data_IF_500802169970
#
_entry.id   IF_500802169970
#
_cell.length_a   1.000
_cell.length_b   1.000
_cell.length_c   1.000
_cell.angle_alpha   90.00
_cell.angle_beta   90.00
_cell.angle_gamma   90.00
#
_symmetry.space_group_name_H-M   'P 1'
#
loop_
_entity.id
_entity.type
_entity.pdbx_description
1 polymer ?
#
# COMPACT_ATOMS: atom_id res chain seq x y z
N UNK A 1 30.55 -14.02 -25.49
CA UNK A 1 30.37 -13.95 -24.16
C UNK A 1 30.73 -12.46 -23.41
N UNK A 2 30.88 -11.28 -23.91
CA UNK A 2 30.91 -10.12 -23.84
C UNK A 2 29.40 -9.36 -23.05
N UNK A 3 28.25 -9.62 -24.05
CA UNK A 3 27.23 -9.50 -24.06
C UNK A 3 26.28 -9.69 -23.07
N UNK A 4 26.25 -11.23 -22.55
CA UNK A 4 25.74 -11.14 -21.23
C UNK A 4 26.04 -11.31 -20.03
N UNK A 5 27.31 -10.40 -19.40
CA UNK A 5 27.39 -9.68 -18.61
C UNK A 5 26.96 -8.20 -18.14
N UNK A 6 26.68 -7.41 -19.35
CA UNK A 6 25.99 -6.13 -19.31
C UNK A 6 24.41 -6.25 -19.38
N UNK A 7 23.80 -7.34 -19.52
CA UNK A 7 21.96 -7.95 -19.26
C UNK A 7 22.25 -8.30 -17.87
N UNK A 8 22.95 -9.36 -17.41
CA UNK A 8 23.03 -9.24 -16.07
C UNK A 8 22.68 -8.54 -14.81
N UNK A 9 23.84 -7.08 -15.09
CA UNK A 9 23.63 -6.07 -14.74
C UNK A 9 22.77 -5.25 -14.94
N UNK A 10 22.08 -5.22 -15.82
CA UNK A 10 20.96 -4.07 -15.98
C UNK A 10 20.08 -4.58 -15.05
N UNK A 11 19.48 -6.09 -14.90
CA UNK A 11 18.65 -6.89 -14.72
C UNK A 11 18.96 -6.56 -12.50
N UNK A 12 20.18 -6.89 -12.59
CA UNK A 12 20.42 -6.77 -10.79
C UNK A 12 19.95 -5.75 -10.37
N UNK A 13 20.68 -4.01 -11.02
CA UNK A 13 20.04 -3.03 -11.06
C UNK A 13 18.48 -2.41 -10.73
N UNK A 14 17.45 -3.48 -11.39
CA UNK A 14 16.40 -3.23 -11.04
C UNK A 14 15.72 -3.86 -10.36
N UNK A 15 16.18 -5.32 -9.62
CA UNK A 15 15.63 -5.34 -8.52
C UNK A 15 16.18 -4.68 -7.33
N UNK A 16 17.05 -4.31 -7.25
CA UNK A 16 17.04 -3.18 -5.88
C UNK A 16 16.99 -2.30 -5.58
N UNK A 17 15.87 -1.48 -6.94
CA UNK A 17 15.09 -0.15 -6.74
C UNK A 17 13.65 -0.23 -5.96
N UNK A 18 13.36 -1.44 -5.82
CA UNK A 18 11.99 -1.27 -5.39
C UNK A 18 12.06 -2.04 -3.71
N UNK A 19 13.39 -1.93 -2.82
CA UNK A 19 13.17 -2.18 -1.64
C UNK A 19 12.93 -0.95 -1.08
N UNK A 20 12.54 0.08 -1.62
CA UNK A 20 12.54 1.52 -0.30
C UNK A 20 11.21 1.96 -0.51
N UNK A 21 10.26 1.77 0.32
CA UNK A 21 9.65 2.92 0.89
C UNK A 21 8.39 2.02 1.69
N UNK A 22 7.78 1.76 2.39
CA UNK A 22 6.51 1.09 2.92
C UNK A 22 5.97 2.63 3.77
N UNK A 23 4.82 3.21 3.17
CA UNK A 23 4.10 4.47 4.14
C UNK A 23 2.77 3.38 4.78
N UNK A 24 2.85 3.88 5.88
CA UNK A 24 1.69 3.53 6.81
C UNK A 24 0.46 3.99 6.83
N UNK A 25 -0.60 3.23 7.05
CA UNK A 25 -1.70 3.35 6.17
C UNK A 25 -2.60 4.11 7.21
N UNK A 26 -1.95 4.32 9.13
CA UNK A 26 -2.88 4.90 9.64
C UNK A 26 -2.76 6.82 9.63
N UNK A 27 -1.80 6.68 8.74
CA UNK A 27 -1.18 8.44 8.14
C UNK A 27 -2.35 8.90 7.30
N UNK A 28 -3.20 8.45 6.91
CA UNK A 28 -3.78 9.57 5.81
C UNK A 28 -5.15 9.40 5.56
N UNK A 29 -5.86 9.46 6.73
CA UNK A 29 -7.24 9.52 7.76
C UNK A 29 -7.58 10.90 7.94
N UNK A 30 -8.87 11.45 7.85
CA UNK A 30 -9.51 13.03 8.20
C UNK A 30 -8.88 13.11 9.81
N UNK A 31 -8.70 11.92 10.66
CA UNK A 31 -8.62 12.49 12.08
C UNK A 31 -8.62 10.88 12.79
N UNK A 32 -7.28 11.20 13.42
CA UNK A 32 -5.92 9.98 14.38
C UNK A 32 -7.11 8.96 14.97
N UNK A 33 -8.43 9.88 15.80
CA UNK A 33 -9.07 8.85 16.46
C UNK A 33 -10.42 7.60 15.61
N UNK A 34 -10.79 8.78 14.96
CA UNK A 34 -12.04 8.47 14.08
C UNK A 34 -12.27 7.99 13.01
N UNK A 35 -10.78 8.03 11.93
CA UNK A 35 -10.33 8.11 10.98
C UNK A 35 -11.69 8.68 10.05
N UNK A 36 -11.90 7.89 8.75
CA UNK A 36 -13.29 8.93 8.02
C UNK A 36 -14.35 8.03 8.00
N UNK A 37 -14.64 7.76 9.53
CA UNK A 37 -15.88 7.24 9.81
C UNK A 37 -17.53 8.37 9.65
N UNK A 38 -16.40 9.38 9.35
CA UNK A 38 -17.84 10.54 9.31
C UNK A 38 -18.25 10.69 8.18
N UNK A 39 -17.07 10.48 6.87
CA UNK A 39 -17.28 10.51 5.74
C UNK A 39 -18.25 9.17 5.09
N UNK A 40 -17.98 8.15 5.88
CA UNK A 40 -18.47 6.93 5.30
C UNK A 40 -20.28 6.97 5.96
N UNK A 41 -20.43 7.52 7.15
CA UNK A 41 -21.72 7.11 7.79
C UNK A 41 -22.51 8.63 7.01
N UNK A 42 -22.63 9.38 6.61
CA UNK A 42 -22.83 10.53 6.03
C UNK A 42 -23.00 10.33 4.50
N UNK A 43 -22.10 9.99 3.61
CA UNK A 43 -21.89 9.87 2.30
C UNK A 43 -22.20 8.57 1.97
N UNK A 44 -22.12 7.30 2.62
CA UNK A 44 -21.96 6.09 2.15
C UNK A 44 -20.91 5.38 1.63
N UNK A 45 -19.88 5.95 1.48
CA UNK A 45 -18.45 5.61 0.51
C UNK A 45 -17.22 6.49 1.70
N UNK A 46 -15.97 5.50 0.93
CA UNK A 46 -14.46 6.43 1.35
C UNK A 46 -14.22 7.50 0.66
N UNK A 47 -13.35 8.36 1.52
CA UNK A 47 -13.05 9.60 0.39
C UNK A 47 -12.23 8.90 -0.46
N UNK A 48 -12.09 9.37 -1.44
CA UNK A 48 -11.27 9.00 -2.97
C UNK A 48 -10.21 10.03 -3.15
N UNK A 49 -9.09 10.15 -3.95
CA UNK A 49 -8.11 11.02 -4.26
C UNK A 49 -9.12 12.71 -5.26
N UNK A 50 -10.49 12.29 -5.49
CA UNK A 50 -11.30 12.76 -5.88
C UNK A 50 -11.96 13.86 -5.10
N UNK A 51 -12.16 13.25 -3.68
CA UNK A 51 -12.48 14.23 -2.89
C UNK A 51 -12.21 15.44 -2.48
N UNK A 52 -13.21 16.35 -2.74
CA UNK A 52 -13.21 17.40 -2.11
C UNK A 52 -12.31 17.48 -0.49
N UNK A 53 -11.64 18.76 -0.39
CA UNK A 53 -10.39 17.91 1.04
C UNK A 53 -11.17 19.16 2.08
N UNK A 54 -12.21 20.24 1.48
CA UNK A 54 -13.05 20.95 2.05
C UNK A 54 -14.08 20.01 2.27
N UNK A 55 -14.59 19.45 1.74
CA UNK A 55 -16.08 18.66 1.60
C UNK A 55 -16.05 17.37 2.51
N UNK A 56 -14.34 17.04 2.66
CA UNK A 56 -14.09 15.97 3.97
C UNK A 56 -14.17 16.56 5.35
N UNK A 57 -13.16 17.19 5.27
CA UNK A 57 -13.21 18.31 6.46
C UNK A 57 -14.81 18.42 7.40
N UNK A 58 -15.32 19.36 6.44
CA UNK A 58 -16.42 20.37 6.78
C UNK A 58 -17.67 18.75 7.22
N UNK A 59 -17.79 17.78 6.50
CA UNK A 59 -18.66 16.59 6.69
C UNK A 59 -17.92 15.98 8.14
N UNK A 60 -16.61 15.82 8.29
CA UNK A 60 -15.66 15.22 9.53
C UNK A 60 -16.36 16.01 10.63
N UNK A 61 -16.08 17.84 10.74
CA UNK A 61 -16.06 18.60 11.55
C UNK A 61 -17.74 18.54 12.28
N UNK A 62 -18.70 18.50 10.98
CA UNK A 62 -20.18 18.40 11.44
C UNK A 62 -20.47 17.38 12.57
N UNK A 63 -20.14 16.24 12.03
CA UNK A 63 -19.97 14.79 12.66
C UNK A 63 -19.61 14.96 13.61
N UNK A 64 -18.59 15.18 14.12
CA UNK A 64 -17.98 15.44 15.07
C UNK A 64 -18.59 16.10 16.55
N UNK A 65 -19.32 17.48 15.88
CA UNK A 65 -20.36 18.33 16.44
C UNK A 65 -21.25 17.79 16.90
N UNK A 66 -22.23 17.29 16.00
CA UNK A 66 -23.11 16.27 16.05
C UNK A 66 -22.76 15.37 17.37
N UNK A 67 -22.17 14.26 17.32
CA UNK A 67 -21.65 13.35 18.21
C UNK A 67 -21.16 14.50 19.73
N UNK A 68 -20.58 15.21 19.81
CA UNK A 68 -20.56 16.01 21.22
C UNK A 68 -21.48 16.67 21.85
N UNK A 69 -22.68 17.36 21.16
CA UNK A 69 -23.69 17.90 21.04
C UNK A 69 -24.92 16.53 21.87
N UNK A 70 -24.75 15.07 21.49
CA UNK A 70 -25.48 14.58 22.24
C UNK A 70 -25.32 13.44 23.75
N UNK A 71 -23.43 13.60 24.22
CA UNK A 71 -23.23 13.18 24.78
C UNK A 71 -23.56 13.41 25.98
N UNK A 72 -23.93 12.68 27.18
CA UNK A 72 -23.87 12.55 28.47
C UNK A 72 -22.96 13.29 28.91
N UNK A 73 -23.51 14.83 29.64
CA UNK A 73 -22.40 15.79 30.32
C UNK A 73 -23.41 16.04 31.78
N UNK A 74 -23.91 14.98 32.14
CA UNK A 74 -24.31 15.18 33.67
C UNK A 74 -23.55 15.21 34.84
N UNK A 75 -22.43 14.94 34.57
CA UNK A 75 -21.11 14.68 35.54
C UNK A 75 -19.62 16.10 35.32
N UNK A 76 -20.77 17.42 34.41
CA UNK A 76 -20.04 18.83 34.27
C UNK A 76 -20.85 19.86 35.34
N UNK A 77 -19.66 20.35 35.52
CA UNK A 77 -20.13 21.53 36.54
C UNK A 77 -21.11 22.42 35.81
N UNK A 78 -21.96 23.40 35.78
CA UNK A 78 -22.89 24.31 35.46
C UNK A 78 -21.97 25.30 34.06
N UNK A 79 -20.66 25.73 34.69
CA UNK A 79 -19.71 26.23 33.92
C UNK A 79 -18.77 25.67 32.59
N UNK A 80 -18.63 24.71 32.86
CA UNK A 80 -18.26 23.68 32.05
C UNK A 80 -19.27 23.17 31.27
N UNK A 81 -20.58 22.74 31.08
CA UNK A 81 -21.66 22.93 30.52
C UNK A 81 -21.66 24.15 29.59
N UNK A 82 -21.90 25.26 29.84
CA UNK A 82 -21.88 26.48 29.18
C UNK A 82 -20.85 26.95 28.51
N UNK A 83 -19.50 26.73 28.92
CA UNK A 83 -18.39 26.46 28.18
C UNK A 83 -18.18 25.82 27.06
N UNK A 84 -18.75 23.92 27.10
CA UNK A 84 -18.84 23.44 26.07
C UNK A 84 -19.88 23.92 25.31
N UNK A 85 -21.07 24.04 25.16
CA UNK A 85 -22.13 24.82 24.64
C UNK A 85 -21.69 25.74 23.38
N UNK A 86 -20.31 27.01 24.05
CA UNK A 86 -20.49 27.80 23.76
C UNK A 86 -19.25 27.29 23.04
N UNK A 87 -18.18 26.25 22.72
CA UNK A 87 -17.26 26.26 22.12
C UNK A 87 -18.25 25.14 20.99
N UNK A 88 -18.52 24.85 20.93
CA UNK A 88 -19.70 23.47 20.13
C UNK A 88 -20.49 25.03 18.81
N UNK A 89 -20.67 25.97 19.60
CA UNK A 89 -21.36 27.28 18.99
C UNK A 89 -20.47 27.49 17.97
N UNK A 90 -19.65 27.57 18.37
CA UNK A 90 -17.89 28.24 17.40
C UNK A 90 -17.49 27.41 16.68
N UNK A 91 -17.25 25.89 16.87
CA UNK A 91 -17.07 24.54 15.81
C UNK A 91 -17.88 24.74 15.01
N UNK A 92 -19.49 25.11 15.27
CA UNK A 92 -20.45 25.43 13.87
C UNK A 92 -20.13 26.17 12.89
N UNK A 93 -19.42 27.21 13.69
CA UNK A 93 -19.17 28.58 13.03
C UNK A 93 -17.76 28.52 11.84
N UNK A 94 -17.00 27.85 13.18
CA UNK A 94 -15.62 27.66 11.76
C UNK A 94 -16.14 26.64 10.82
N UNK A 95 -16.51 25.68 10.75
CA UNK A 95 -16.65 24.29 9.91
C UNK A 95 -17.49 25.14 8.85
N UNK A 96 -18.75 25.85 9.04
CA UNK A 96 -19.54 26.44 8.03
C UNK A 96 -18.55 27.24 7.41
N UNK A 97 -17.46 28.19 8.24
CA UNK A 97 -17.30 29.14 7.06
C UNK A 97 -15.56 28.22 6.37
N UNK A 98 -15.30 27.23 6.17
CA UNK A 98 -14.71 26.44 5.79
C UNK A 98 -13.00 26.88 5.20
N UNK A 99 -12.61 27.24 6.18
CA UNK A 99 -11.15 28.29 5.75
C UNK A 99 -10.79 27.44 7.06
N UNK A 100 -9.92 26.44 6.13
CA UNK A 100 -8.99 25.54 6.70
C UNK A 100 -7.08 25.83 6.66
N UNK A 101 -6.56 25.12 7.42
CA UNK A 101 -5.00 25.11 7.45
C UNK A 101 -4.47 24.43 6.25
N UNK A 102 -3.40 24.74 5.56
CA UNK A 102 -2.68 23.55 4.70
C UNK A 102 -1.67 23.48 5.27
N UNK A 103 -1.40 21.83 5.07
CA UNK A 103 0.24 21.11 5.28
C UNK A 103 1.13 21.27 4.24
N UNK A 104 1.80 22.52 4.41
CA UNK A 104 2.77 22.53 3.59
C UNK A 104 4.12 21.61 3.47
N UNK A 105 4.74 22.07 4.58
CA UNK A 105 6.00 20.98 5.02
C UNK A 105 6.08 19.89 4.68
N UNK A 106 5.09 19.26 4.92
CA UNK A 106 4.92 17.17 4.56
C UNK A 106 3.85 17.16 3.28
N UNK A 107 4.43 16.75 2.21
CA UNK A 107 3.15 17.08 1.02
C UNK A 107 2.66 15.74 1.05
N UNK A 108 3.70 14.54 1.13
CA UNK A 108 3.35 13.23 1.09
C UNK A 108 2.81 12.28 1.98
N UNK A 109 2.34 13.50 3.16
CA UNK A 109 1.80 13.21 4.67
C UNK A 109 0.50 13.99 4.87
N UNK A 110 -0.45 13.14 5.57
CA UNK A 110 -1.69 13.66 6.13
C UNK A 110 -1.29 14.30 7.91
N UNK A 111 -1.26 15.17 8.19
CA UNK A 111 -0.73 15.25 9.62
C UNK A 111 -1.49 16.35 10.05
N UNK A 112 -1.36 16.50 11.14
CA UNK A 112 -2.19 18.04 11.81
C UNK A 112 -1.10 19.56 11.52
N UNK A 113 -2.05 20.39 11.28
CA UNK A 113 -1.29 21.39 11.37
C UNK A 113 -2.43 22.02 12.18
N UNK A 114 -1.31 23.28 13.33
CA UNK A 114 -2.07 23.50 14.47
C UNK A 114 -2.63 25.66 13.63
N UNK A 115 -1.33 26.35 12.91
CA UNK A 115 -1.38 27.45 12.06
C UNK A 115 -0.57 26.87 10.82
N UNK A 116 -0.92 27.30 9.71
CA UNK A 116 -0.25 27.44 8.50
C UNK A 116 0.41 28.50 8.34
N UNK A 117 1.21 28.52 7.19
CA UNK A 117 1.80 29.70 6.91
C UNK A 117 1.34 30.79 6.22
N UNK A 118 -0.58 30.37 5.86
CA UNK A 118 -0.91 31.76 5.46
C UNK A 118 -1.99 32.68 6.76
N UNK A 119 -1.52 31.94 7.81
CA UNK A 119 -2.39 32.04 8.59
C UNK A 119 -3.82 31.75 9.56
N UNK A 120 -3.87 30.34 8.65
CA UNK A 120 -5.62 30.13 8.82
C UNK A 120 -5.04 29.01 10.19
N UNK A 121 -6.12 28.30 11.19
CA UNK A 121 -6.27 28.27 11.99
C UNK A 121 -6.78 26.59 12.10
N UNK A 122 -6.23 25.56 13.08
CA UNK A 122 -6.89 24.22 12.56
C UNK A 122 -8.31 24.91 13.72
N UNK A 123 -9.38 23.80 14.03
CA UNK A 123 -10.30 23.96 14.14
C UNK A 123 -10.08 24.39 15.72
N UNK A 124 -9.40 22.72 16.60
CA UNK A 124 -8.65 23.19 18.13
C UNK A 124 -8.10 24.40 18.08
N UNK A 125 -7.16 25.37 16.77
CA UNK A 125 -6.77 26.52 17.61
C UNK A 125 -7.69 27.92 17.51
N UNK A 126 -8.79 27.38 16.45
CA UNK A 126 -9.61 28.58 16.63
C UNK A 126 -10.48 28.41 17.68
N UNK A 127 -10.63 27.51 18.55
CA UNK A 127 -11.61 27.27 19.72
C UNK A 127 -10.45 27.95 20.82
N UNK A 128 -9.17 27.83 20.83
CA UNK A 128 -8.60 28.58 21.91
C UNK A 128 -8.47 30.18 21.68
N UNK A 129 -8.20 30.51 20.41
CA UNK A 129 -8.06 31.84 19.46
C UNK A 129 -9.58 32.76 20.26
N UNK A 130 -10.53 31.73 19.81
CA UNK A 130 -11.62 32.38 20.33
C UNK A 130 -12.44 32.88 21.94
N UNK A 131 -11.70 32.08 22.62
CA UNK A 131 -11.27 31.96 24.18
C UNK A 131 -10.77 32.30 25.09
N UNK A 132 -9.49 32.33 24.35
CA UNK A 132 -8.30 33.05 25.39
C UNK A 132 -7.41 33.21 24.66
N UNK A 133 -7.66 33.97 23.32
CA UNK A 133 -6.80 34.86 22.51
C UNK A 133 -5.84 34.51 21.65
N UNK A 134 -5.54 34.99 20.55
CA UNK A 134 -5.16 34.52 19.76
C UNK A 134 -3.55 34.38 20.01
N UNK A 135 -2.94 34.97 20.73
CA UNK A 135 -1.69 35.21 21.58
C UNK A 135 -1.29 33.51 22.08
N UNK A 136 -2.10 32.86 22.38
CA UNK A 136 -1.80 31.69 23.02
C UNK A 136 -1.95 30.51 21.85
N UNK A 137 -2.79 30.98 21.32
CA UNK A 137 -2.73 30.28 19.84
C UNK A 137 -1.41 29.51 19.36
N UNK A 138 -0.87 31.20 18.93
CA UNK A 138 0.57 31.49 18.74
C UNK A 138 1.38 30.52 19.34
N UNK A 139 1.48 30.41 20.26
CA UNK A 139 2.48 30.47 21.92
C UNK A 139 2.56 28.68 21.45
N UNK A 140 1.23 28.09 21.42
CA UNK A 140 0.77 27.04 21.37
C UNK A 140 1.40 26.23 19.86
N UNK A 141 0.98 26.87 18.94
CA UNK A 141 1.42 26.99 17.57
C UNK A 141 3.14 26.43 17.26
N UNK A 142 3.82 27.55 17.85
CA UNK A 142 5.24 27.46 17.71
C UNK A 142 6.08 25.95 18.72
N UNK A 143 5.26 25.19 19.64
CA UNK A 143 5.80 24.54 19.70
C UNK A 143 5.21 23.00 18.99
N UNK A 144 3.98 22.47 18.69
CA UNK A 144 2.98 21.86 18.98
C UNK A 144 2.24 22.38 17.10
N UNK A 145 3.26 22.48 16.17
CA UNK A 145 2.68 22.73 14.54
C UNK A 145 1.73 21.49 14.22
N UNK A 146 2.65 20.79 14.32
CA UNK A 146 2.20 19.17 13.41
C UNK A 146 1.97 18.29 14.11
N UNK A 147 2.14 18.62 15.83
CA UNK A 147 1.74 17.34 16.91
C UNK A 147 0.10 17.53 17.07
N UNK A 148 0.20 15.90 17.26
CA UNK A 148 -1.10 15.07 17.91
C UNK A 148 -1.69 15.88 19.47
N UNK A 149 -2.85 16.03 19.02
CA UNK A 149 -3.21 16.68 20.70
C UNK A 149 -3.48 15.98 21.98
N UNK A 150 -3.10 14.73 21.80
CA UNK A 150 -3.00 13.36 22.73
C UNK A 150 -1.28 13.20 23.05
N UNK A 151 -0.63 13.90 21.99
CA UNK A 151 0.90 13.99 22.71
C UNK A 151 1.66 15.30 22.79
N UNK A 152 0.83 15.97 22.96
CA UNK A 152 1.14 17.49 23.53
C UNK A 152 1.12 17.44 24.84
N UNK A 153 1.66 17.45 25.15
CA UNK A 153 2.33 17.57 26.81
C UNK A 153 2.52 19.23 26.98
N UNK A 154 1.27 19.79 27.38
CA UNK A 154 1.88 21.40 27.94
C UNK A 154 0.67 21.67 28.79
N UNK A 155 0.77 22.37 29.94
CA UNK A 155 -0.04 22.78 31.30
C UNK A 155 -1.09 23.83 30.60
N UNK A 156 -0.84 24.31 29.74
CA UNK A 156 -1.74 25.32 29.11
C UNK A 156 -3.07 24.64 28.38
N UNK A 157 -2.52 23.82 27.28
CA UNK A 157 -3.70 23.09 26.68
C UNK A 157 -4.53 22.12 27.61
N UNK A 158 -3.71 22.02 28.78
CA UNK A 158 -4.60 20.72 29.13
C UNK A 158 -5.50 21.48 30.52
N UNK A 159 -5.25 22.86 30.97
CA UNK A 159 -6.27 23.88 31.78
C UNK A 159 -6.92 24.44 30.43
N UNK A 160 -6.81 24.70 29.54
CA UNK A 160 -7.67 25.31 28.49
C UNK A 160 -8.83 24.11 28.42
N UNK A 161 -8.52 22.96 28.24
CA UNK A 161 -8.86 21.39 28.00
C UNK A 161 -10.36 21.63 29.07
N UNK A 162 -9.33 21.24 30.40
CA UNK A 162 -10.21 21.07 31.36
C UNK A 162 -11.29 22.29 32.11
N UNK A 163 -11.08 23.45 31.49
CA UNK A 163 -12.39 24.68 31.96
C UNK A 163 -13.19 24.57 30.71
N UNK A 164 -12.75 24.27 29.29
CA UNK A 164 -13.64 23.97 28.01
C UNK A 164 -15.22 22.80 28.12
N UNK A 165 -14.74 21.84 29.03
CA UNK A 165 -16.18 21.17 29.19
C UNK A 165 -15.77 19.74 28.41
N UNK A 166 -15.03 20.11 27.89
CA UNK A 166 -14.35 18.66 26.62
C UNK A 166 -13.35 17.78 27.77
N UNK A 167 -13.37 16.44 26.68
CA UNK A 167 -11.73 15.85 27.42
C UNK A 167 -10.64 15.80 26.56
N UNK A 168 -9.85 15.14 26.18
CA UNK A 168 -8.11 15.97 25.32
C UNK A 168 -8.63 14.91 24.09
N UNK A 169 -9.27 13.55 24.45
CA UNK A 169 -9.78 12.66 23.66
C UNK A 169 -10.92 13.23 22.44
N UNK A 170 -12.10 14.09 23.13
CA UNK A 170 -12.98 15.11 22.77
C UNK A 170 -12.18 16.32 21.77
N UNK A 171 -11.09 16.94 22.13
CA UNK A 171 -10.42 18.01 21.24
C UNK A 171 -9.93 17.46 20.65
N UNK A 172 -9.18 15.82 20.47
CA UNK A 172 -8.32 14.98 19.83
C UNK A 172 -9.38 14.73 18.54
N UNK A 173 -10.75 14.47 18.46
CA UNK A 173 -11.78 13.86 17.49
C UNK A 173 -11.94 15.50 16.57
N UNK A 174 -11.41 16.76 17.50
CA UNK A 174 -11.75 17.86 16.74
C UNK A 174 -10.67 18.39 16.06
N UNK A 175 -9.21 17.61 15.99
CA UNK A 175 -8.20 18.06 15.37
C UNK A 175 -7.96 17.46 14.23
N UNK A 176 -8.48 17.82 12.73
CA UNK A 176 -8.04 17.22 11.64
C UNK A 176 -6.56 17.45 11.56
N UNK A 177 -6.32 16.02 10.27
CA UNK A 177 -5.44 15.93 9.50
C UNK A 177 -5.57 16.54 8.62
N UNK A 178 -4.05 17.24 7.68
CA UNK A 178 -4.10 18.16 6.32
C UNK A 178 -2.82 17.21 5.44
N UNK A 179 -3.35 16.98 4.29
CA UNK A 179 -2.44 16.54 3.19
C UNK A 179 -3.23 16.43 1.99
N UNK A 180 -2.94 15.95 0.96
CA UNK A 180 -3.25 15.11 -0.12
C UNK A 180 -4.46 13.89 -0.12
N UNK A 181 -5.58 13.76 -0.58
CA UNK A 181 -6.24 12.43 -0.57
C UNK A 181 -5.79 11.30 -1.24
N UNK A 182 -5.52 10.57 -0.55
CA UNK A 182 -4.61 9.19 -0.87
C UNK A 182 -4.92 8.97 -2.40
N UNK A 183 -3.83 8.52 -2.79
CA UNK A 183 -4.18 8.08 -4.52
C UNK A 183 -3.97 6.57 -4.28
N UNK A 184 -5.47 6.40 -4.38
CA UNK A 184 -6.24 4.99 -4.54
C UNK A 184 -5.36 3.90 -5.22
N UNK A 185 -5.31 4.46 -6.93
CA UNK A 185 -4.82 3.62 -7.63
C UNK A 185 -3.37 3.94 -8.59
N UNK A 186 -2.71 4.35 -7.71
CA UNK A 186 -1.26 4.41 -8.10
C UNK A 186 -0.64 3.47 -8.26
N UNK A 187 -0.03 3.65 -9.33
CA UNK A 187 1.20 2.60 -9.79
C UNK A 187 3.11 3.03 -9.78
N UNK A 188 3.49 2.62 -8.84
CA UNK A 188 5.19 3.55 -8.69
C UNK A 188 5.48 3.67 -10.14
N UNK A 189 5.96 4.50 -10.68
CA UNK A 189 6.87 4.72 -12.09
C UNK A 189 7.62 3.44 -12.38
N UNK A 190 8.65 2.84 -11.27
CA UNK A 190 9.23 1.86 -11.37
C UNK A 190 8.43 1.08 -11.34
N UNK A 191 7.64 0.48 -10.98
CA UNK A 191 7.07 -0.93 -11.14
C UNK A 191 6.75 -0.82 -12.75
N UNK A 192 5.42 0.29 -13.16
CA UNK A 192 5.09 0.24 -14.37
C UNK A 192 6.33 0.02 -15.25
N UNK A 193 7.40 0.98 -15.03
CA UNK A 193 8.01 0.88 -16.32
C UNK A 193 9.20 -0.78 -16.16
N UNK A 194 9.27 -1.29 -15.27
CA UNK A 194 9.85 -2.65 -14.89
C UNK A 194 9.54 -3.91 -15.50
N UNK A 195 7.79 -3.42 -15.27
CA UNK A 195 6.87 -4.53 -15.54
C UNK A 195 6.05 -4.16 -17.61
N UNK A 196 6.44 -3.22 -17.67
CA UNK A 196 6.56 -2.69 -19.63
C UNK A 196 7.35 -3.93 -20.15
N UNK A 197 8.93 -3.19 -19.43
CA UNK A 197 10.26 -3.95 -20.10
C UNK A 197 10.44 -5.44 -20.05
N UNK A 198 9.89 -6.41 -18.74
CA UNK A 198 10.03 -7.77 -18.40
C UNK A 198 8.69 -8.45 -19.63
N UNK A 199 7.54 -7.89 -20.10
CA UNK A 199 6.52 -8.11 -20.52
C UNK A 199 6.89 -8.20 -22.06
N UNK A 200 7.28 -7.10 -22.35
CA UNK A 200 7.96 -6.90 -23.77
C UNK A 200 8.81 -8.15 -24.21
N UNK A 201 9.88 -7.91 -23.79
CA UNK A 201 10.79 -9.11 -23.42
C UNK A 201 9.94 -10.56 -23.32
N UNK A 202 9.53 -10.74 -22.48
CA UNK A 202 8.93 -12.39 -22.57
C UNK A 202 7.76 -12.83 -23.94
N UNK A 203 6.63 -10.88 -23.72
CA UNK A 203 5.83 -11.63 -25.11
C UNK A 203 6.81 -12.13 -26.06
N UNK A 204 8.01 -11.22 -26.61
CA UNK A 204 9.30 -11.48 -28.00
C UNK A 204 10.10 -13.46 -27.88
N UNK A 205 10.33 -13.55 -26.39
CA UNK A 205 10.65 -14.90 -26.17
C UNK A 205 9.60 -16.18 -25.87
N UNK A 206 8.52 -15.64 -25.48
CA UNK A 206 7.40 -16.35 -25.82
C UNK A 206 6.87 -16.51 -27.25
N UNK A 207 6.85 -15.80 -28.28
CA UNK A 207 6.41 -15.74 -29.84
C UNK A 207 7.57 -16.80 -30.61
N UNK A 208 9.04 -16.51 -30.24
CA UNK A 208 10.10 -17.39 -30.04
C UNK A 208 9.84 -18.98 -30.27
N UNK A 209 9.74 -18.94 -28.89
CA UNK A 209 9.51 -20.32 -28.47
C UNK A 209 8.66 -21.29 -29.22
N UNK A 210 7.04 -20.33 -29.54
CA UNK A 210 5.88 -20.94 -29.88
C UNK A 210 7.16 -21.19 -31.70
N UNK A 211 7.30 -20.18 -31.74
CA UNK A 211 8.34 -20.81 -33.71
C UNK A 211 9.54 -21.56 -33.58
N UNK A 212 9.89 -22.27 -32.27
CA UNK A 212 11.02 -22.64 -32.43
C UNK A 212 10.56 -24.56 -32.31
N UNK A 213 9.73 -24.64 -31.09
CA UNK A 213 8.59 -25.72 -30.90
C UNK A 213 7.78 -26.01 -32.34
N UNK A 214 7.65 -24.82 -33.19
CA UNK A 214 6.65 -25.39 -34.27
C UNK A 214 7.46 -25.91 -35.18
N UNK A 215 8.83 -25.41 -35.46
CA UNK A 215 9.97 -25.79 -36.20
C UNK A 215 10.87 -26.79 -35.63
N UNK A 216 10.73 -27.59 -34.69
CA UNK A 216 11.93 -28.31 -34.12
C UNK A 216 12.91 -28.02 -33.83
N UNK A 217 13.17 -26.31 -33.59
CA UNK A 217 14.44 -25.96 -33.54
C UNK A 217 15.16 -26.28 -32.23
N UNK A 218 16.57 -27.11 -32.00
CA UNK A 218 17.16 -27.07 -31.44
C UNK A 218 17.91 -25.94 -30.14
N UNK A 219 17.70 -24.62 -30.58
CA UNK A 219 18.46 -23.69 -29.80
C UNK A 219 17.97 -23.45 -28.22
N UNK A 220 19.00 -23.62 -27.51
CA UNK A 220 18.43 -23.79 -26.21
C UNK A 220 18.58 -22.10 -25.63
N UNK A 221 18.93 -21.10 -25.91
CA UNK A 221 19.34 -20.01 -25.30
C UNK A 221 17.92 -19.13 -25.26
N UNK A 222 16.79 -19.38 -26.32
CA UNK A 222 15.54 -18.71 -26.00
C UNK A 222 14.95 -18.78 -24.35
N UNK A 223 14.55 -20.87 -24.50
CA UNK A 223 14.22 -21.08 -23.41
C UNK A 223 15.04 -21.02 -22.16
N UNK A 224 15.77 -20.80 -22.06
CA UNK A 224 16.86 -20.74 -20.85
C UNK A 224 16.53 -19.35 -20.43
N UNK A 225 16.47 -18.18 -21.13
CA UNK A 225 16.40 -16.78 -20.69
C UNK A 225 14.73 -16.69 -20.11
N UNK A 226 13.68 -17.47 -21.64
CA UNK A 226 12.37 -17.40 -21.05
C UNK A 226 11.94 -17.74 -19.48
N UNK A 227 13.03 -18.98 -19.13
CA UNK A 227 13.37 -19.62 -17.59
C UNK A 227 13.55 -18.21 -16.73
N UNK A 228 14.65 -18.04 -16.91
CA UNK A 228 15.10 -16.89 -15.83
C UNK A 228 13.94 -15.79 -15.33
N UNK A 229 13.53 -14.94 -16.87
CA UNK A 229 12.73 -13.93 -17.65
C UNK A 229 11.62 -14.20 -16.72
N UNK A 230 10.49 -15.23 -16.83
CA UNK A 230 9.34 -15.75 -16.70
C UNK A 230 9.30 -15.89 -15.00
N UNK A 231 10.32 -16.19 -14.23
CA UNK A 231 10.46 -16.52 -12.86
C UNK A 231 11.19 -15.03 -12.54
N UNK A 232 11.10 -14.40 -12.84
CA UNK A 232 11.59 -12.99 -12.76
C UNK A 232 10.57 -11.99 -12.83
N UNK A 233 10.00 -11.99 -13.17
CA UNK A 233 8.51 -11.54 -13.74
C UNK A 233 7.58 -11.99 -12.73
N UNK A 234 7.10 -13.68 -12.41
CA UNK A 234 6.24 -13.54 -11.31
C UNK A 234 7.06 -13.09 -10.10
N UNK A 235 7.98 -13.42 -9.47
CA UNK A 235 8.41 -12.40 -8.43
C UNK A 235 8.01 -11.42 -8.32
N UNK A 236 8.73 -9.96 -9.65
CA UNK A 236 7.88 -8.96 -9.70
C UNK A 236 6.80 -8.70 -9.11
N UNK A 237 5.52 -9.57 -9.94
CA UNK A 237 4.65 -9.52 -9.92
C UNK A 237 4.03 -9.86 -8.19
N UNK A 238 4.20 -10.91 -7.90
CA UNK A 238 4.22 -11.39 -6.49
C UNK A 238 4.47 -10.55 -5.64
N UNK A 239 6.01 -9.89 -5.63
CA UNK A 239 6.38 -9.03 -4.33
C UNK A 239 5.86 -7.52 -5.06
N UNK A 240 5.01 -7.14 -5.66
CA UNK A 240 4.61 -6.19 -5.88
C UNK A 240 2.69 -6.17 -5.78
N UNK A 241 2.28 -7.51 -5.36
CA UNK A 241 0.70 -7.83 -5.60
C UNK A 241 0.62 -7.04 -4.39
N UNK A 242 -0.49 -5.81 -4.04
CA UNK A 242 -0.90 -4.96 -2.99
C UNK A 242 -1.77 -6.01 -1.97
N UNK A 243 -1.36 -5.69 -1.22
CA UNK A 243 -1.89 -6.13 0.38
C UNK A 243 -3.71 -5.79 0.27
N UNK A 244 -4.30 -6.65 0.84
CA UNK A 244 -5.65 -6.37 1.34
C UNK A 244 -5.79 -5.28 2.52
N UNK A 245 -6.47 -4.48 2.02
CA UNK A 245 -6.73 -3.03 3.54
C UNK A 245 -7.57 -3.78 4.60
N UNK A 246 -7.70 -4.55 5.58
CA UNK A 246 -9.11 -4.37 6.41
C UNK A 246 -9.52 -2.96 6.67
N UNK A 247 -10.46 -2.44 6.27
CA UNK A 247 -11.18 -1.54 7.01
C UNK A 247 -12.33 -1.53 7.11
N UNK A 248 -12.78 -0.67 8.47
CA UNK A 248 -14.02 -0.83 8.94
C UNK A 248 -15.44 -0.65 7.90
N UNK A 249 -15.74 -1.27 6.77
CA UNK A 249 -16.54 -0.56 5.86
C UNK A 249 -16.33 -2.08 4.31
N UNK A 250 -15.37 -2.57 4.51
CA UNK A 250 -15.00 -3.79 3.93
C UNK A 250 -13.35 -3.66 3.60
N UNK A 251 -12.42 -4.81 2.78
CA UNK A 251 -11.49 -5.11 2.16
C UNK A 251 -11.45 -3.69 1.54
N UNK A 252 -10.16 -3.57 1.16
CA UNK A 252 -10.18 -2.81 0.08
C UNK A 252 -8.60 -2.90 -0.40
N UNK A 253 -8.21 -3.06 -1.92
CA UNK A 253 -7.47 -3.45 -2.69
C UNK A 253 -6.85 -2.50 -3.80
N UNK A 254 -5.84 -1.56 -3.87
CA UNK A 254 -5.30 -0.88 -5.36
C UNK A 254 -5.63 -2.09 -6.26
N UNK A 255 -6.69 -1.23 -7.26
CA UNK A 255 -7.19 -2.28 -8.41
C UNK A 255 -5.91 -2.44 -9.41
N UNK A 256 -5.58 -1.34 -9.95
CA UNK A 256 -4.13 -1.26 -10.77
C UNK A 256 -3.37 -1.95 -10.72
N UNK A 257 -2.51 -1.73 -9.64
CA UNK A 257 -1.39 -2.63 -8.73
C UNK A 257 -1.65 -4.08 -8.89
N UNK A 258 -2.67 -4.33 -8.24
CA UNK A 258 -3.27 -5.88 -8.26
C UNK A 258 -3.36 -6.16 -9.37
N UNK A 259 -4.08 -5.59 -10.69
CA UNK A 259 -4.12 -6.11 -11.86
C UNK A 259 -2.88 -6.26 -12.68
N UNK A 260 -2.11 -5.49 -12.64
CA UNK A 260 -0.16 -5.47 -13.16
C UNK A 260 0.16 -6.57 -12.50
N UNK A 261 0.10 -6.77 -11.52
CA UNK A 261 0.69 -7.88 -10.64
C UNK A 261 -0.03 -9.41 -11.13
N UNK A 262 -0.91 -9.37 -11.17
CA UNK A 262 -2.05 -10.72 -11.98
C UNK A 262 -1.14 -10.71 -13.12
N UNK A 263 -1.33 -9.72 -14.34
CA UNK A 263 -0.67 -9.67 -15.48
C UNK A 263 0.80 -9.75 -15.18
N UNK A 264 1.53 -10.07 -14.68
CA UNK A 264 3.13 -10.27 -14.55
C UNK A 264 3.37 -11.71 -14.37
N UNK A 265 2.18 -11.88 -13.08
CA UNK A 265 2.58 -13.68 -12.75
C UNK A 265 1.74 -14.75 -14.17
N UNK A 266 0.73 -14.03 -14.36
CA UNK A 266 0.25 -14.84 -15.39
C UNK A 266 1.34 -14.91 -16.58
N UNK A 267 1.95 -13.61 -17.34
CA UNK A 267 2.67 -13.76 -18.51
C UNK A 267 4.23 -14.63 -18.18
N UNK A 268 4.91 -14.12 -17.14
CA UNK A 268 6.13 -15.12 -16.23
C UNK A 268 5.85 -16.18 -16.22
N UNK A 269 4.24 -17.00 -15.84
CA UNK A 269 4.07 -18.09 -15.33
C UNK A 269 3.70 -19.00 -17.32
N UNK A 270 3.34 -18.34 -18.29
CA UNK A 270 2.99 -18.38 -19.55
C UNK A 270 4.48 -19.15 -20.82
N UNK A 271 5.84 -18.22 -19.89
CA UNK A 271 6.93 -18.03 -20.24
C UNK A 271 7.67 -19.15 -19.66
N UNK A 272 7.55 -19.60 -18.37
CA UNK A 272 7.67 -20.15 -18.25
C UNK A 272 7.41 -21.88 -18.50
N UNK A 273 6.19 -22.02 -18.63
CA UNK A 273 5.77 -23.01 -19.59
C UNK A 273 5.92 -23.58 -20.76
N UNK A 274 6.22 -22.21 -22.05
CA UNK A 274 6.48 -22.56 -23.02
C UNK A 274 7.67 -22.77 -23.23
N UNK A 275 8.52 -21.64 -22.29
CA UNK A 275 10.52 -22.52 -22.32
C UNK A 275 10.42 -23.68 -21.92
N UNK A 276 10.03 -24.31 -20.62
CA UNK A 276 10.24 -25.77 -20.46
C UNK A 276 9.98 -26.66 -21.41
N UNK A 277 8.17 -26.47 -22.01
CA UNK A 277 8.18 -27.67 -23.36
C UNK A 277 8.90 -27.26 -24.41
N UNK A 278 9.37 -26.21 -24.76
CA UNK A 278 10.53 -25.86 -25.91
C UNK A 278 11.61 -27.19 -25.61
N UNK A 279 12.05 -26.82 -24.36
CA UNK A 279 13.16 -27.65 -23.63
C UNK A 279 12.87 -29.18 -23.76
N UNK A 280 12.18 -29.34 -23.68
CA UNK A 280 11.57 -30.96 -23.39
C UNK A 280 11.13 -31.78 -25.06
N UNK A 281 9.83 -30.94 -25.62
CA UNK A 281 9.92 -31.52 -27.08
C UNK A 281 11.11 -31.40 -27.86
N UNK A 282 11.89 -30.32 -28.22
CA UNK A 282 13.20 -30.39 -29.22
C UNK A 282 14.54 -31.02 -28.82
N UNK A 283 13.63 -32.26 -28.22
CA UNK A 283 15.23 -33.21 -27.75
C UNK A 283 14.84 -34.47 -28.29
N UNK A 284 15.69 -34.90 -28.75
CA UNK A 284 15.48 -36.57 -28.70
C UNK A 284 16.39 -37.07 -28.41
N UNK A 285 15.38 -37.66 -27.29
CA UNK A 285 16.32 -38.74 -26.18
C UNK A 285 17.97 -39.54 -26.71
N UNK A 286 18.51 -38.53 -25.86
CA UNK A 286 19.60 -39.11 -26.32
C UNK A 286 19.82 -40.61 -26.32
N UNK A 287 19.95 -41.44 -26.92
CA UNK A 287 19.93 -43.35 -26.64
C UNK A 287 21.21 -42.95 -25.59
N UNK A 288 20.65 -43.61 -24.27
CA UNK A 288 21.45 -43.90 -23.15
C UNK A 288 22.98 -44.54 -23.05
N UNK A 289 24.06 -44.13 -23.72
CA UNK A 289 25.19 -45.06 -24.08
C UNK A 289 25.22 -46.10 -23.06
N UNK A 290 24.48 -46.03 -21.69
CA UNK A 290 24.60 -47.24 -20.78
C UNK A 290 23.41 -47.59 -20.59
N UNK A 291 22.47 -48.84 -20.42
CA UNK A 291 21.64 -49.36 -20.29
C UNK A 291 21.94 -50.42 -19.14
N UNK A 292 20.61 -50.64 -18.03
CA UNK A 292 21.30 -51.44 -16.99
C UNK A 292 19.37 -51.60 -16.90
N UNK A 293 20.13 -53.62 -16.10
CA UNK A 293 18.35 -53.92 -16.31
C UNK A 293 19.18 -55.49 -15.57
N UNK A 294 17.55 -55.36 -14.59
CA UNK A 294 17.51 -56.50 -13.70
C UNK A 294 16.54 -57.58 -14.08
N UNK A 295 16.98 -59.26 -14.18
CA UNK A 295 16.53 -60.43 -14.88
C UNK A 295 16.49 -61.41 -13.53
N UNK A 296 15.47 -62.14 -13.56
CA UNK A 296 15.80 -63.55 -12.87
C UNK A 296 16.02 -64.41 -13.15
N UNK A 297 16.18 -65.61 -12.70
CA UNK A 297 16.71 -67.01 -13.27
C UNK A 297 16.57 -67.99 -12.88
N UNK A 298 15.93 -69.01 -13.03
CA UNK A 298 15.90 -70.03 -12.22
C UNK A 298 17.11 -70.82 -12.11
N UNK A 299 16.81 -71.44 -10.53
CA UNK A 299 18.50 -71.93 -10.17
C UNK A 299 17.69 -73.36 -9.76
N UNK A 300 19.13 -74.51 -9.68
CA UNK A 300 18.65 -75.70 -9.43
C UNK A 300 17.90 -76.24 -8.40
N UNK A 301 17.95 -75.58 -7.16
CA UNK A 301 17.27 -75.56 -6.18
C UNK A 301 15.59 -74.82 -5.98
N UNK A 302 14.92 -74.36 -7.15
CA UNK A 302 13.90 -74.33 -6.95
C UNK A 302 14.13 -72.69 -6.41
N UNK A 303 14.58 -71.99 -6.52
CA UNK A 303 14.93 -70.37 -6.07
C UNK A 303 15.28 -69.49 -7.09
N UNK A 304 14.70 -68.64 -7.09
CA UNK A 304 14.75 -67.39 -8.34
C UNK A 304 16.36 -66.71 -7.82
N UNK A 305 17.39 -66.79 -8.57
CA UNK A 305 18.38 -65.56 -8.79
C UNK A 305 18.38 -64.73 -9.51
N UNK A 306 19.13 -63.42 -9.16
CA UNK A 306 18.95 -62.33 -9.27
C UNK A 306 20.12 -61.72 -10.32
N UNK A 307 19.91 -61.62 -11.24
CA UNK A 307 20.96 -61.00 -12.36
C UNK A 307 20.97 -59.16 -12.45
N UNK A 308 21.94 -58.67 -12.49
CA UNK A 308 22.65 -57.33 -13.24
C UNK A 308 23.24 -57.38 -14.41
N UNK A 309 22.24 -56.38 -15.43
CA UNK A 309 23.13 -56.60 -16.31
C UNK A 309 23.23 -54.76 -16.87
N UNK A 310 24.78 -54.72 -17.04
CA UNK A 310 24.83 -53.31 -17.10
C UNK A 310 25.87 -53.38 -18.84
N UNK A 311 24.75 -52.74 -20.14
CA UNK A 311 25.23 -52.53 -20.96
C UNK A 311 25.80 -51.55 -21.86
N UNK A 312 27.23 -51.37 -21.88
CA UNK A 312 27.50 -49.81 -22.91
C UNK A 312 27.75 -50.16 -24.25
N UNK A 313 26.53 -49.30 -24.94
CA UNK A 313 26.80 -49.26 -26.42
C UNK A 313 27.76 -47.60 -26.91
N UNK A 314 28.59 -48.39 -27.79
CA UNK A 314 29.48 -47.48 -28.29
C UNK A 314 29.44 -47.10 -29.79
#
# INVERSE_FOLDING_TARGET
MKTSKWILKILMLTILASCNRQSNEMDQTVNALIGDISFMEILGQQPTNETDENVRLQTHLKYVEKLLRSKDVSSLTKEQKENRLKMLDLLNQYWTAGVFPKNYDYPDQRIPCFIDKDGSVCAVGFLIEQTAGRQIAEEINSKFKYEYLLAMNDQTIDRWVQSSGFTKEECAMIQPTYGSTPTDNYISPAYGVSSSLVSGLNLSLNTINGIQISKGANSKTVPILGLITGAGQITLGALNYPKEHMTWGGTYVNPSQRNLSLINIGLGTSTLILSSWNLITNRKLKEKSFSWNVYSFPTLGNTAGLGFNFTKRF
#
